data_IF_767316173298
#
_entry.id   IF_767316173298
#
_cell.length_a   1.000
_cell.length_b   1.000
_cell.length_c   1.000
_cell.angle_alpha   90.00
_cell.angle_beta   90.00
_cell.angle_gamma   90.00
#
_symmetry.space_group_name_H-M   'P 1'
#
loop_
_entity.id
_entity.type
_entity.pdbx_description
1 polymer ?
#
# COMPACT_ATOMS: atom_id res chain seq x y z
N UNK A 1 -63.87 19.62 -30.57
CA UNK A 1 -62.68 20.16 -30.18
C UNK A 1 -62.07 19.31 -29.31
N UNK A 2 -61.15 18.34 -29.82
CA UNK A 2 -60.33 17.15 -28.39
C UNK A 2 -58.99 17.60 -28.27
N UNK A 3 -58.41 18.37 -27.05
CA UNK A 3 -57.12 18.44 -26.72
C UNK A 3 -56.27 17.04 -26.46
N UNK A 4 -55.12 16.99 -27.32
CA UNK A 4 -54.46 15.99 -26.63
C UNK A 4 -53.43 16.46 -25.79
N UNK A 5 -53.20 16.20 -24.25
CA UNK A 5 -52.63 16.26 -23.89
C UNK A 5 -51.05 15.48 -23.71
N UNK A 6 -50.26 15.96 -24.52
CA UNK A 6 -48.70 15.39 -24.34
C UNK A 6 -47.72 15.63 -23.33
N UNK A 7 -47.79 14.17 -22.71
CA UNK A 7 -47.05 13.55 -21.60
C UNK A 7 -45.50 13.64 -22.06
N UNK A 8 -44.65 15.08 -21.96
CA UNK A 8 -43.54 14.75 -21.44
C UNK A 8 -42.72 14.28 -20.22
N UNK A 9 -42.14 13.11 -20.96
CA UNK A 9 -41.06 11.99 -20.32
C UNK A 9 -39.70 12.41 -20.06
N UNK A 10 -39.36 13.46 -18.61
CA UNK A 10 -38.68 14.03 -18.46
C UNK A 10 -37.45 12.80 -18.49
N UNK A 11 -36.55 12.97 -19.26
CA UNK A 11 -35.00 12.21 -18.87
C UNK A 11 -34.36 12.84 -18.01
N UNK A 12 -34.40 12.50 -16.94
CA UNK A 12 -32.96 12.80 -15.69
C UNK A 12 -31.43 12.44 -16.47
N UNK A 13 -30.80 13.48 -16.01
CA UNK A 13 -29.46 13.07 -16.73
C UNK A 13 -28.86 11.96 -15.95
N UNK A 14 -28.88 10.37 -17.04
CA UNK A 14 -28.43 9.25 -17.01
C UNK A 14 -27.22 9.51 -15.71
N UNK A 15 -26.94 8.89 -14.36
CA UNK A 15 -25.77 8.69 -13.47
C UNK A 15 -24.99 8.24 -14.60
N UNK A 16 -23.78 8.34 -14.55
CA UNK A 16 -22.70 7.57 -15.13
C UNK A 16 -22.49 6.64 -13.94
N UNK A 17 -22.66 5.08 -14.50
CA UNK A 17 -22.38 4.03 -14.21
C UNK A 17 -21.26 4.04 -14.40
N UNK A 18 -20.53 4.13 -12.96
CA UNK A 18 -18.99 4.20 -12.61
C UNK A 18 -18.79 2.62 -12.37
N UNK A 19 -18.06 2.04 -13.80
CA UNK A 19 -17.91 0.75 -13.52
C UNK A 19 -17.08 0.16 -12.88
N UNK A 20 -17.30 -1.06 -11.45
CA UNK A 20 -16.31 -1.55 -10.96
C UNK A 20 -15.29 -1.83 -11.61
N UNK A 21 -14.25 -1.65 -10.69
CA UNK A 21 -12.60 -2.50 -10.74
C UNK A 21 -12.96 -3.99 -11.30
N UNK A 22 -12.29 -4.62 -11.93
CA UNK A 22 -13.48 -6.40 -12.00
C UNK A 22 -12.19 -7.17 -11.54
N UNK A 23 -10.85 -6.91 -11.15
CA UNK A 23 -9.86 -7.67 -10.87
C UNK A 23 -9.18 -6.90 -9.46
N UNK A 24 -8.77 -7.60 -8.71
CA UNK A 24 -7.73 -7.63 -7.49
C UNK A 24 -6.40 -8.20 -7.69
N UNK A 25 -5.33 -8.01 -7.83
CA UNK A 25 -3.70 -8.49 -8.03
C UNK A 25 -3.78 -8.26 -6.35
N UNK A 26 -3.21 -9.41 -6.57
CA UNK A 26 -2.43 -9.98 -4.80
C UNK A 26 -0.95 -10.59 -4.58
N UNK A 27 0.02 -9.86 -4.27
CA UNK A 27 0.94 -10.31 -4.19
C UNK A 27 1.42 -11.24 -3.03
N UNK A 28 1.83 -12.72 -3.29
CA UNK A 28 1.58 -13.96 -2.57
C UNK A 28 2.67 -14.60 -1.92
N UNK A 29 3.51 -14.72 -0.95
CA UNK A 29 4.15 -15.30 -0.39
C UNK A 29 4.24 -16.67 -0.59
N UNK A 30 4.59 -18.17 -1.05
CA UNK A 30 4.55 -19.40 -0.84
C UNK A 30 5.24 -19.93 1.00
N UNK A 31 3.81 -19.78 1.66
CA UNK A 31 4.17 -19.69 3.00
C UNK A 31 4.59 -20.87 3.73
N UNK A 32 5.21 -22.48 3.73
CA UNK A 32 6.67 -23.11 3.43
C UNK A 32 7.65 -22.75 3.02
N UNK A 33 7.64 -22.00 1.87
CA UNK A 33 8.81 -21.24 1.42
C UNK A 33 9.50 -22.99 0.30
N UNK A 34 9.02 -23.48 -0.01
CA UNK A 34 8.93 -24.83 -0.71
C UNK A 34 8.93 -24.18 -2.34
N UNK A 35 7.80 -23.81 -2.39
CA UNK A 35 7.15 -23.51 -3.98
C UNK A 35 7.66 -21.89 -4.55
N UNK A 36 7.34 -21.60 -5.80
CA UNK A 36 7.42 -20.07 -5.91
C UNK A 36 6.30 -19.06 -5.41
N UNK A 37 6.84 -18.33 -5.02
CA UNK A 37 6.15 -17.03 -5.06
C UNK A 37 5.25 -16.90 -5.89
N UNK A 38 4.29 -16.06 -6.15
CA UNK A 38 3.27 -15.38 -6.92
C UNK A 38 2.38 -14.78 -7.04
N UNK A 39 1.51 -13.69 -8.04
CA UNK A 39 0.88 -12.73 -8.62
C UNK A 39 -0.27 -13.58 -8.00
N UNK A 40 -1.93 -13.35 -7.89
CA UNK A 40 -2.70 -13.99 -8.05
C UNK A 40 -3.90 -12.94 -8.62
N UNK A 41 -4.55 -13.24 -9.48
CA UNK A 41 -5.69 -12.41 -10.00
C UNK A 41 -6.79 -12.93 -9.41
N UNK A 42 -7.74 -12.27 -8.74
CA UNK A 42 -8.84 -12.46 -7.91
C UNK A 42 -10.09 -11.60 -8.80
N UNK A 43 -11.43 -12.18 -9.27
CA UNK A 43 -12.49 -11.73 -9.75
C UNK A 43 -12.83 -11.26 -8.47
N UNK A 44 -12.97 -9.75 -9.00
CA UNK A 44 -13.61 -8.91 -7.78
C UNK A 44 -14.72 -8.01 -8.47
N UNK A 45 -15.58 -8.18 -9.52
CA UNK A 45 -17.06 -7.71 -9.92
C UNK A 45 -17.79 -8.84 -9.22
N UNK A 46 -18.95 -7.39 -8.46
CA UNK A 46 -19.70 -8.30 -7.46
C UNK A 46 -21.02 -8.47 -8.64
N UNK A 47 -20.84 -8.43 -9.95
CA UNK A 47 -21.97 -9.03 -10.33
C UNK A 47 -21.83 -10.30 -11.15
N UNK A 48 -20.60 -11.02 -11.47
CA UNK A 48 -19.96 -12.08 -12.07
C UNK A 48 -20.19 -12.95 -11.24
N UNK A 49 -20.82 -13.92 -11.53
CA UNK A 49 -20.45 -15.32 -10.86
C UNK A 49 -19.39 -16.10 -10.45
N UNK A 50 -18.32 -15.30 -10.96
CA UNK A 50 -16.96 -15.68 -10.52
C UNK A 50 -16.35 -14.61 -9.04
N UNK A 51 -17.05 -14.05 -8.63
CA UNK A 51 -16.84 -12.71 -7.11
C UNK A 51 -15.81 -13.92 -6.19
N UNK A 52 -14.91 -12.89 -6.07
CA UNK A 52 -14.04 -13.72 -5.19
C UNK A 52 -13.60 -15.12 -5.52
N UNK A 53 -13.45 -15.34 -6.62
CA UNK A 53 -12.82 -16.06 -7.13
C UNK A 53 -11.53 -16.19 -7.51
N UNK A 54 -9.86 -17.22 -7.40
CA UNK A 54 -9.20 -16.77 -7.64
C UNK A 54 -9.25 -17.28 -9.23
N UNK A 55 -8.88 -16.14 -10.30
CA UNK A 55 -8.98 -16.42 -11.84
C UNK A 55 -7.99 -16.94 -12.82
N UNK A 56 -6.63 -16.86 -12.15
CA UNK A 56 -5.48 -16.80 -12.39
C UNK A 56 -4.20 -16.35 -11.49
N UNK A 57 -2.99 -17.18 -11.81
CA UNK A 57 -2.09 -16.84 -11.12
C UNK A 57 -0.58 -16.52 -12.51
N UNK A 58 0.45 -15.95 -11.76
CA UNK A 58 1.46 -16.05 -11.98
C UNK A 58 2.99 -16.31 -11.28
N UNK A 59 3.66 -17.58 -11.53
CA UNK A 59 4.88 -17.67 -10.70
C UNK A 59 5.73 -16.46 -10.73
N UNK A 60 6.58 -16.06 -9.25
CA UNK A 60 7.36 -15.34 -10.23
C UNK A 60 9.05 -16.08 -10.14
N UNK A 61 8.79 -17.31 -10.18
CA UNK A 61 10.29 -18.04 -10.61
C UNK A 61 11.13 -18.00 -9.53
N UNK A 62 10.62 -17.70 -8.41
CA UNK A 62 11.49 -17.70 -7.25
C UNK A 62 10.80 -18.04 -5.90
N UNK A 63 11.30 -18.56 -4.96
CA UNK A 63 11.26 -19.16 -3.81
C UNK A 63 11.82 -18.46 -2.45
N UNK A 64 10.61 -18.22 -1.79
CA UNK A 64 11.04 -17.24 -0.23
C UNK A 64 11.49 -16.01 -0.67
N UNK A 65 10.90 -15.39 -1.83
CA UNK A 65 11.45 -13.64 -1.70
C UNK A 65 10.99 -12.66 -1.13
N UNK A 66 9.89 -13.11 0.38
CA UNK A 66 9.51 -12.22 1.12
C UNK A 66 8.17 -11.16 0.62
N UNK A 67 7.55 -11.40 -0.33
CA UNK A 67 6.62 -10.69 -1.34
C UNK A 67 5.86 -9.93 -0.06
N UNK A 68 6.42 -8.92 -0.30
CA UNK A 68 6.13 -7.23 0.16
C UNK A 68 5.05 -6.03 -0.30
N UNK A 69 5.71 -5.57 -1.27
CA UNK A 69 5.00 -4.32 -1.48
C UNK A 69 4.83 -4.47 -3.01
N UNK A 70 3.72 -3.83 -3.65
CA UNK A 70 3.63 -3.45 -5.08
C UNK A 70 3.74 -2.04 -5.57
N UNK A 71 3.30 -1.45 -5.89
CA UNK A 71 2.74 -0.16 -6.41
C UNK A 71 1.51 -0.39 -5.82
N UNK A 72 1.29 1.14 -4.74
CA UNK A 72 -0.32 1.66 -4.48
C UNK A 72 -1.63 1.57 -5.27
N UNK A 73 -0.80 1.95 -6.61
CA UNK A 73 -2.34 1.58 -7.74
C UNK A 73 -2.04 1.32 -8.54
N UNK A 74 -2.45 0.94 -9.26
CA UNK A 74 -2.27 -0.30 -11.39
C UNK A 74 -1.97 1.00 -12.27
N UNK A 75 -0.55 0.77 -12.91
CA UNK A 75 -0.10 1.64 -13.26
C UNK A 75 -0.71 1.67 -15.00
N UNK A 76 -0.88 2.70 -15.19
CA UNK A 76 -1.56 3.01 -16.90
C UNK A 76 -1.16 2.05 -18.46
N UNK A 77 0.28 1.56 -18.01
CA UNK A 77 0.93 0.88 -18.75
C UNK A 77 0.21 -0.69 -18.56
N UNK A 78 -0.18 -1.20 -17.27
CA UNK A 78 -0.84 -2.75 -17.24
C UNK A 78 0.86 -3.03 -16.46
N UNK A 79 2.05 -2.38 -16.78
CA UNK A 79 2.94 -3.18 -15.81
C UNK A 79 3.26 -2.75 -14.39
N UNK A 80 2.52 -3.89 -13.78
CA UNK A 80 2.78 -3.99 -11.82
C UNK A 80 4.62 -4.31 -11.27
N UNK A 81 4.82 -3.50 -10.86
CA UNK A 81 5.99 -3.48 -10.00
C UNK A 81 5.52 -3.73 -8.86
N UNK A 82 6.50 -5.23 -8.12
CA UNK A 82 6.62 -5.51 -6.74
C UNK A 82 7.59 -6.17 -6.27
N UNK A 83 8.02 -5.90 -4.99
CA UNK A 83 9.40 -6.11 -4.42
C UNK A 83 9.53 -7.83 -4.10
N UNK A 84 10.63 -8.45 -4.18
CA UNK A 84 10.98 -10.11 -3.28
C UNK A 84 11.96 -9.35 -2.82
N UNK A 85 11.55 -8.68 -1.36
CA UNK A 85 12.16 -7.94 -0.50
C UNK A 85 13.46 -8.39 -0.20
N UNK A 86 13.67 -9.86 0.52
CA UNK A 86 14.69 -10.97 0.94
C UNK A 86 15.27 -10.94 -0.36
N UNK A 87 15.24 -11.40 -1.21
CA UNK A 87 15.84 -11.93 -2.92
C UNK A 87 16.45 -10.62 -3.46
N UNK A 88 16.67 -9.54 -2.69
CA UNK A 88 16.99 -8.05 -3.62
C UNK A 88 16.64 -7.95 -4.46
N UNK A 89 15.22 -8.43 -4.66
CA UNK A 89 14.72 -8.46 -6.86
C UNK A 89 13.47 -7.64 -6.47
N UNK A 90 13.46 -6.83 -8.29
CA UNK A 90 11.79 -6.35 -8.24
C UNK A 90 11.39 -7.38 -9.12
N UNK A 91 10.15 -7.65 -9.11
CA UNK A 91 9.20 -8.53 -10.22
C UNK A 91 8.50 -7.31 -11.26
N UNK A 92 7.66 -7.37 -12.23
CA UNK A 92 7.25 -6.67 -12.81
C UNK A 92 6.20 -7.57 -13.66
N UNK A 93 4.99 -7.52 -13.29
CA UNK A 93 3.71 -8.46 -13.92
C UNK A 93 2.96 -7.42 -14.76
N UNK A 94 3.40 -8.40 -16.33
CA UNK A 94 2.01 -7.87 -17.48
C UNK A 94 0.45 -8.20 -16.86
N UNK A 95 -0.26 -7.40 -16.89
CA UNK A 95 -1.72 -7.13 -16.10
C UNK A 95 -2.61 -6.81 -17.05
N UNK A 96 -2.05 -6.10 -18.62
CA UNK A 96 -3.18 -6.24 -19.66
C UNK A 96 -3.92 -6.64 -20.09
N UNK A 97 -3.62 -7.73 -19.85
CA UNK A 97 -4.85 -9.10 -19.96
C UNK A 97 -4.91 -10.07 -18.52
N UNK A 98 -6.07 -9.46 -17.60
CA UNK A 98 -5.69 -10.20 -16.33
C UNK A 98 -5.69 -11.13 -16.22
N UNK A 99 -6.80 -12.00 -17.21
CA UNK A 99 -6.77 -13.55 -17.26
C UNK A 99 -5.90 -14.44 -17.64
N UNK A 100 -5.05 -13.42 -18.15
CA UNK A 100 -3.37 -14.42 -18.89
C UNK A 100 -2.32 -13.18 -18.55
N UNK A 101 -2.31 -13.12 -16.98
CA UNK A 101 -0.86 -12.85 -16.26
C UNK A 101 0.05 -13.18 -16.91
N UNK A 102 1.27 -12.10 -16.74
CA UNK A 102 2.29 -12.53 -17.33
C UNK A 102 4.03 -12.36 -16.23
N UNK A 103 4.48 -12.97 -16.23
CA UNK A 103 5.94 -12.12 -15.82
C UNK A 103 6.28 -11.67 -16.80
N UNK A 104 6.61 -10.40 -16.71
CA UNK A 104 7.15 -9.69 -17.77
C UNK A 104 8.34 -9.23 -17.80
N UNK A 105 9.07 -9.26 -16.72
CA UNK A 105 10.43 -9.02 -16.22
C UNK A 105 11.01 -9.27 -14.48
N UNK A 106 12.11 -9.80 -14.42
CA UNK A 106 12.44 -9.27 -13.08
C UNK A 106 14.16 -8.73 -13.07
N UNK A 107 14.51 -8.29 -12.20
CA UNK A 107 15.93 -8.07 -12.17
C UNK A 107 16.25 -7.87 -10.87
N UNK A 108 18.10 -7.85 -10.38
CA UNK A 108 18.26 -7.67 -9.52
C UNK A 108 18.34 -6.11 -8.77
N UNK A 109 18.90 -6.09 -7.32
CA UNK A 109 19.07 -4.60 -7.11
C UNK A 109 19.87 -4.05 -7.71
N UNK A 110 20.04 -2.59 -7.83
CA UNK A 110 21.79 -2.03 -8.54
C UNK A 110 22.09 -1.85 -7.56
N UNK A 111 23.59 -2.48 -7.48
CA UNK A 111 24.60 -2.22 -6.59
C UNK A 111 24.93 -0.48 -6.55
N UNK A 112 25.07 -0.19 -5.38
CA UNK A 112 24.92 -0.58 -4.20
C UNK A 112 24.14 -0.91 -3.40
N UNK A 113 22.95 -0.51 -3.92
CA UNK A 113 21.44 -0.76 -3.59
C UNK A 113 21.04 -2.00 -3.25
N UNK A 114 20.45 -2.38 -2.02
CA UNK A 114 19.57 -3.39 -1.47
C UNK A 114 18.00 -3.38 -1.14
N UNK A 115 17.56 -4.60 -0.86
CA UNK A 115 16.59 -4.83 -0.76
C UNK A 115 15.11 -3.70 -0.92
N UNK A 116 14.70 -4.14 -2.34
CA UNK A 116 14.05 -2.77 -2.22
C UNK A 116 12.54 -2.86 -1.86
N UNK A 117 11.47 -1.41 -1.17
CA UNK A 117 10.82 -1.81 -0.46
C UNK A 117 9.68 -1.29 -0.84
N UNK A 118 9.24 -0.29 -1.72
CA UNK A 118 8.34 0.98 -2.28
C UNK A 118 8.39 1.78 -3.85
N UNK A 119 7.78 1.63 -4.45
CA UNK A 119 7.09 1.95 -5.76
C UNK A 119 6.38 3.21 -5.98
N UNK A 120 6.85 4.31 -6.74
CA UNK A 120 6.06 5.05 -7.40
C UNK A 120 6.21 5.69 -8.41
N UNK A 121 4.89 5.67 -8.91
CA UNK A 121 5.28 6.05 -10.85
C UNK A 121 5.55 7.85 -10.83
N UNK A 122 6.12 8.03 -11.61
CA UNK A 122 6.74 9.46 -12.09
C UNK A 122 6.13 9.80 -13.10
N UNK A 123 5.59 10.96 -13.14
CA UNK A 123 4.91 12.04 -14.94
C UNK A 123 5.46 11.35 -16.10
N UNK A 124 7.03 11.17 -16.17
CA UNK A 124 7.97 10.52 -17.13
C UNK A 124 7.29 9.05 -17.11
N UNK A 125 6.94 8.00 -16.80
CA UNK A 125 7.19 7.07 -16.90
C UNK A 125 7.90 6.33 -16.12
N UNK A 126 8.75 6.74 -16.01
CA UNK A 126 9.90 6.35 -14.81
C UNK A 126 9.22 5.40 -13.60
N UNK A 127 9.83 4.59 -12.65
CA UNK A 127 9.88 4.41 -11.29
C UNK A 127 11.02 4.85 -10.48
N UNK A 128 10.47 5.74 -9.13
CA UNK A 128 11.49 5.92 -8.39
C UNK A 128 10.66 4.93 -7.17
N UNK A 129 11.90 3.91 -6.35
CA UNK A 129 12.26 3.07 -5.49
C UNK A 129 12.80 3.68 -4.12
N UNK A 130 12.61 2.99 -2.69
CA UNK A 130 13.40 2.97 -1.69
C UNK A 130 14.08 1.66 -1.86
N UNK A 131 15.12 1.96 -1.40
CA UNK A 131 16.22 0.39 -0.69
C UNK A 131 16.44 0.89 0.84
N UNK A 132 16.31 -0.18 1.52
CA UNK A 132 16.66 -0.39 2.89
C UNK A 132 17.96 -0.06 3.10
N UNK A 133 18.97 -0.57 1.96
CA UNK A 133 20.35 -0.84 2.62
C UNK A 133 20.96 -0.49 0.86
N UNK A 134 22.50 -0.18 1.41
CA UNK A 134 24.30 0.11 1.09
C UNK A 134 24.49 -1.33 1.00
N UNK A 135 24.29 -1.99 0.30
CA UNK A 135 24.96 -3.32 0.56
C UNK A 135 26.57 -3.67 0.63
N UNK A 136 27.33 -2.72 -0.31
CA UNK A 136 28.93 -2.68 -0.09
C UNK A 136 29.48 -2.50 0.57
N UNK A 137 28.64 -2.15 2.22
CA UNK A 137 29.20 -1.87 3.77
C UNK A 137 28.66 -3.46 4.79
N UNK A 138 28.00 -3.90 3.90
CA UNK A 138 26.84 -4.97 4.69
C UNK A 138 25.46 -4.26 5.09
N UNK A 139 24.87 -5.26 5.79
CA UNK A 139 23.57 -5.07 6.22
C UNK A 139 23.07 -3.15 7.20
N UNK A 140 24.03 -2.93 7.20
CA UNK A 140 24.37 -1.81 8.60
C UNK A 140 24.35 -0.48 7.63
N UNK A 141 24.40 -0.03 6.89
CA UNK A 141 24.77 1.34 5.97
C UNK A 141 23.41 1.52 5.33
N UNK A 142 22.92 2.87 5.58
CA UNK A 142 21.46 3.47 5.27
C UNK A 142 21.86 3.80 4.07
N UNK A 143 20.66 2.65 2.94
CA UNK A 143 20.43 3.12 1.45
C UNK A 143 19.97 4.12 0.61
N UNK A 144 18.97 3.86 -0.16
CA UNK A 144 18.46 5.20 -1.15
C UNK A 144 16.86 5.42 -1.65
N UNK A 145 17.22 6.16 -2.44
CA UNK A 145 16.07 6.43 -3.84
C UNK A 145 16.85 6.21 -4.82
N UNK A 146 16.31 4.82 -5.71
CA UNK A 146 16.46 4.85 -7.17
C UNK A 146 15.36 5.21 -8.48
N UNK A 147 15.82 5.54 -9.46
CA UNK A 147 15.14 6.09 -9.93
C UNK A 147 15.44 5.27 -11.17
N UNK A 148 14.30 4.47 -11.88
CA UNK A 148 14.35 3.67 -12.90
C UNK A 148 13.57 3.69 -13.95
N UNK A 149 14.40 3.22 -15.57
CA UNK A 149 13.56 4.15 -16.39
C UNK A 149 12.51 2.48 -16.41
N UNK A 150 11.35 2.44 -17.85
CA UNK A 150 10.60 1.61 -17.80
C UNK A 150 11.05 0.12 -17.97
N UNK A 151 12.50 -0.09 -18.13
CA UNK A 151 12.67 -0.99 -18.78
C UNK A 151 13.58 -1.65 -17.53
N UNK A 152 13.74 -1.04 -16.69
CA UNK A 152 14.17 -1.37 -14.96
C UNK A 152 15.57 -0.99 -14.85
N UNK A 153 15.86 -0.44 -15.69
CA UNK A 153 17.50 0.07 -15.85
C UNK A 153 17.28 1.19 -15.04
N UNK A 154 18.93 1.65 -13.65
CA UNK A 154 18.58 2.73 -12.57
C UNK A 154 19.17 4.37 -13.67
N UNK A 155 18.50 4.78 -13.70
CA UNK A 155 19.16 6.28 -14.36
C UNK A 155 19.90 7.30 -13.24
N UNK A 156 19.15 7.30 -12.11
CA UNK A 156 19.92 7.80 -10.94
C UNK A 156 19.64 7.51 -9.38
N UNK A 157 20.54 7.72 -8.48
CA UNK A 157 20.23 7.05 -7.49
C UNK A 157 20.93 8.32 -6.51
N UNK A 158 20.37 8.52 -5.02
CA UNK A 158 20.35 9.04 -4.27
C UNK A 158 20.30 8.52 -2.59
N UNK A 159 22.06 8.72 -1.94
CA UNK A 159 21.71 8.17 -0.80
C UNK A 159 21.03 8.92 0.55
N UNK A 160 20.75 7.86 1.40
CA UNK A 160 19.68 8.67 2.90
C UNK A 160 20.36 9.06 3.51
N UNK A 161 21.59 8.73 3.84
CA UNK A 161 22.22 8.70 5.11
C UNK A 161 23.02 10.05 5.50
N UNK A 162 22.16 9.93 6.70
CA UNK A 162 22.14 11.48 7.66
C UNK A 162 23.26 11.16 9.25
N UNK A 163 23.76 10.35 9.85
CA UNK A 163 24.19 9.35 10.69
C UNK A 163 24.42 10.48 11.46
N UNK A 164 24.54 11.72 11.26
CA UNK A 164 24.47 12.99 12.54
C UNK A 164 22.93 13.22 13.22
N UNK A 165 22.15 12.89 12.26
CA UNK A 165 20.79 13.09 13.06
C UNK A 165 20.01 11.69 13.43
N UNK A 166 20.25 10.63 12.43
CA UNK A 166 19.54 9.47 12.59
C UNK A 166 20.43 8.69 11.78
N UNK A 167 21.37 7.87 12.31
CA UNK A 167 21.74 6.60 12.04
C UNK A 167 21.00 5.44 11.67
N UNK A 168 19.84 5.64 11.81
CA UNK A 168 19.17 4.19 12.12
C UNK A 168 18.14 4.02 10.92
N UNK A 169 17.99 5.62 10.07
CA UNK A 169 17.34 5.79 9.01
C UNK A 169 17.65 4.57 7.84
N UNK A 170 16.35 4.17 7.24
CA UNK A 170 16.45 3.21 6.45
C UNK A 170 14.73 3.19 5.49
N UNK A 171 15.15 3.78 4.19
CA UNK A 171 14.09 4.23 3.43
C UNK A 171 13.16 3.11 3.23
N UNK A 172 11.89 3.48 3.76
CA UNK A 172 10.87 2.44 3.88
C UNK A 172 9.49 3.23 2.96
N UNK A 173 9.12 3.99 2.77
CA UNK A 173 8.07 3.80 1.57
C UNK A 173 7.99 5.65 1.38
N UNK A 174 7.51 5.98 0.13
CA UNK A 174 7.65 7.60 -0.44
C UNK A 174 5.91 7.66 -0.92
N UNK A 175 6.05 9.17 -1.04
CA UNK A 175 5.07 9.89 -1.59
C UNK A 175 5.70 10.90 -2.86
N UNK A 176 5.46 11.16 -4.17
CA UNK A 176 5.69 12.18 -4.76
C UNK A 176 4.98 13.14 -5.24
N UNK A 177 5.52 14.21 -5.08
CA UNK A 177 4.57 15.42 -5.08
C UNK A 177 5.02 16.03 -6.67
N UNK A 178 4.92 15.86 -7.40
CA UNK A 178 5.60 16.24 -8.98
C UNK A 178 5.04 17.56 -9.05
N UNK A 179 4.36 18.53 -8.33
CA UNK A 179 4.20 20.05 -8.57
C UNK A 179 4.78 20.68 -7.69
N UNK A 180 5.35 20.31 -6.92
CA UNK A 180 5.87 21.27 -5.69
C UNK A 180 7.72 20.92 -6.00
N UNK A 181 7.96 20.00 -6.83
CA UNK A 181 9.67 19.45 -7.07
C UNK A 181 9.89 18.38 -6.08
N UNK A 182 9.32 17.69 -5.23
CA UNK A 182 9.32 16.92 -4.01
C UNK A 182 8.97 15.50 -3.71
N UNK A 183 9.39 14.77 -2.68
CA UNK A 183 9.46 13.73 -2.28
C UNK A 183 9.45 13.53 -0.85
N UNK A 184 8.49 12.86 -0.73
CA UNK A 184 8.42 12.60 0.92
C UNK A 184 8.87 10.95 1.33
N UNK A 185 9.67 10.68 1.89
CA UNK A 185 10.21 9.11 2.34
C UNK A 185 9.88 9.09 4.07
N UNK A 186 10.04 7.96 3.96
CA UNK A 186 9.78 7.50 5.69
C UNK A 186 10.98 6.77 6.11
N UNK A 187 11.07 6.25 6.93
CA UNK A 187 12.37 5.54 7.62
C UNK A 187 11.56 4.10 8.96
N UNK A 188 11.81 3.21 7.99
CA UNK A 188 11.20 1.39 9.14
C UNK A 188 12.32 0.92 8.40
N UNK A 189 12.94 0.05 9.39
CA UNK A 189 14.15 -1.07 9.63
C UNK A 189 13.20 -2.32 9.56
N UNK A 190 12.95 -3.04 8.23
CA UNK A 190 12.17 -3.84 8.43
C UNK A 190 12.47 -5.55 8.88
N UNK A 191 13.83 -5.40 9.37
CA UNK A 191 14.33 -6.27 10.27
C UNK A 191 14.38 -5.56 11.86
N UNK A 192 13.94 -4.72 11.88
CA UNK A 192 13.92 -3.92 13.38
C UNK A 192 15.13 -4.29 14.50
N UNK A 193 16.44 -3.91 13.49
CA UNK A 193 17.44 -3.61 14.18
C UNK A 193 17.48 -2.16 14.76
N UNK A 194 16.83 -1.04 14.45
CA UNK A 194 17.00 0.15 14.27
C UNK A 194 15.08 0.94 14.16
N UNK A 195 15.38 1.72 14.82
CA UNK A 195 13.61 2.50 15.13
C UNK A 195 14.24 3.99 14.87
N UNK A 196 13.91 4.28 13.47
CA UNK A 196 13.91 5.90 12.92
C UNK A 196 12.50 6.27 13.57
N UNK A 197 13.10 7.36 13.59
CA UNK A 197 11.69 8.58 13.88
C UNK A 197 11.28 9.33 12.28
N UNK A 198 12.53 9.02 11.75
CA UNK A 198 12.85 9.86 10.28
C UNK A 198 11.37 10.39 9.59
N UNK A 199 11.49 11.67 8.71
CA UNK A 199 10.81 11.37 7.80
C UNK A 199 11.82 12.45 6.52
N UNK A 200 12.20 12.00 5.72
CA UNK A 200 12.68 12.94 4.37
C UNK A 200 12.53 13.66 3.72
N UNK A 201 12.52 14.96 3.04
CA UNK A 201 12.14 15.71 2.00
C UNK A 201 13.10 15.36 1.00
N UNK A 202 13.29 15.08 0.02
CA UNK A 202 13.53 15.44 -1.07
C UNK A 202 13.24 16.43 -2.27
N UNK A 203 14.45 16.80 -2.97
CA UNK A 203 14.08 17.61 -4.45
C UNK A 203 13.77 16.58 -5.67
N UNK A 204 12.93 16.28 -6.19
CA UNK A 204 11.78 15.51 -7.35
C UNK A 204 13.48 15.45 -8.12
N UNK A 205 13.79 16.26 -8.59
CA UNK A 205 13.93 16.84 -10.30
C UNK A 205 15.59 16.48 -10.14
N UNK A 206 16.25 16.82 -9.23
CA UNK A 206 17.75 15.71 -8.93
C UNK A 206 17.81 14.58 -7.71
N UNK A 207 17.19 14.37 -7.19
CA UNK A 207 17.00 13.71 -5.72
C UNK A 207 17.91 13.99 -4.88
N UNK A 208 18.07 15.59 -4.96
CA UNK A 208 18.50 15.83 -3.44
C UNK A 208 17.76 15.80 -2.41
N UNK A 209 18.59 15.36 -1.27
CA UNK A 209 17.76 15.38 0.02
C UNK A 209 17.98 16.98 0.64
N UNK A 210 17.05 17.17 0.83
CA UNK A 210 16.40 18.83 1.13
C UNK A 210 16.48 18.42 2.67
N UNK A 211 15.99 17.98 3.35
CA UNK A 211 15.62 17.94 5.04
C UNK A 211 15.49 16.65 5.45
N UNK A 212 16.23 16.24 6.85
CA UNK A 212 16.18 15.37 7.86
C UNK A 212 15.11 15.65 8.85
N UNK A 213 13.91 15.27 9.22
CA UNK A 213 12.82 15.72 10.28
C UNK A 213 12.83 14.51 11.41
N UNK A 214 13.14 14.62 12.75
CA UNK A 214 12.84 13.72 13.23
C UNK A 214 11.48 14.03 14.14
N UNK A 215 10.44 13.08 13.82
CA UNK A 215 9.60 13.31 14.77
C UNK A 215 9.64 13.49 16.10
N UNK A 216 8.83 14.60 16.76
CA UNK A 216 8.56 14.61 17.91
C UNK A 216 7.32 13.61 18.87
N UNK A 217 8.13 13.32 19.54
CA UNK A 217 6.95 12.29 20.77
C UNK A 217 5.30 12.73 20.49
N UNK A 218 4.33 12.25 20.57
CA UNK A 218 2.72 12.51 20.87
C UNK A 218 2.39 12.02 22.22
N UNK A 219 0.74 12.28 22.61
CA UNK A 219 0.87 12.17 23.72
C UNK A 219 0.85 10.92 24.75
N UNK A 220 1.32 9.90 23.66
CA UNK A 220 1.12 8.80 24.23
C UNK A 220 2.80 8.19 24.90
N UNK A 221 4.16 8.74 24.25
CA UNK A 221 5.31 8.97 23.94
C UNK A 221 6.09 8.64 23.27
N UNK A 222 5.15 7.34 22.38
CA UNK A 222 6.51 6.53 21.48
C UNK A 222 5.46 6.88 19.84
N UNK A 223 4.71 7.16 19.73
CA UNK A 223 4.17 7.62 18.34
C UNK A 223 4.69 7.48 17.27
N UNK A 224 5.73 8.11 17.56
CA UNK A 224 6.93 9.00 16.45
C UNK A 224 7.66 7.46 15.95
N UNK A 225 7.95 6.32 16.33
CA UNK A 225 8.62 5.14 16.13
C UNK A 225 8.52 4.44 14.85
N UNK A 226 9.76 4.03 13.86
CA UNK A 226 9.37 3.47 13.14
C UNK A 226 7.89 4.26 11.93
N UNK A 227 8.67 5.31 10.69
CA UNK A 227 7.68 6.01 10.22
C UNK A 227 7.15 4.80 9.24
N UNK A 228 5.96 4.80 8.78
CA UNK A 228 5.84 3.90 7.72
C UNK A 228 5.35 4.49 6.48
N UNK A 229 4.03 5.05 6.20
CA UNK A 229 3.78 5.20 4.73
C UNK A 229 2.84 7.06 5.01
N UNK A 230 3.73 7.56 3.70
CA UNK A 230 3.20 8.90 3.53
C UNK A 230 2.08 8.54 2.17
N UNK A 231 1.00 9.45 2.77
CA UNK A 231 -0.26 9.85 1.64
C UNK A 231 -0.28 11.63 1.55
N UNK A 232 -0.31 11.85 0.30
CA UNK A 232 -0.77 13.20 -0.23
C UNK A 232 -1.83 13.16 -0.04
N UNK A 233 -2.38 14.48 0.58
CA UNK A 233 -4.21 14.64 0.50
C UNK A 233 -4.75 15.14 -0.65
N UNK A 234 -5.72 15.50 -0.77
CA UNK A 234 -6.44 15.83 -2.21
C UNK A 234 -6.10 17.26 -2.45
N UNK A 235 -5.41 18.02 -1.52
CA UNK A 235 -4.68 19.33 -1.88
C UNK A 235 -3.78 19.54 -2.68
N UNK A 236 -3.04 18.05 -2.94
CA UNK A 236 -1.83 18.18 -3.81
C UNK A 236 -0.39 18.30 -2.52
N UNK A 237 -0.76 19.23 -1.89
CA UNK A 237 0.99 19.54 -0.50
C UNK A 237 0.52 19.59 0.73
N UNK A 238 0.28 18.80 1.48
CA UNK A 238 -0.10 18.46 2.56
C UNK A 238 -0.16 16.42 2.67
N UNK A 239 0.95 15.98 2.91
CA UNK A 239 1.78 14.62 3.28
C UNK A 239 0.65 13.94 4.82
N UNK A 240 0.00 13.05 5.01
CA UNK A 240 0.16 12.65 5.91
C UNK A 240 0.92 11.26 6.63
N UNK A 241 1.53 11.03 7.43
CA UNK A 241 2.67 9.64 7.81
C UNK A 241 1.91 9.42 8.96
N UNK A 242 1.90 7.78 8.63
CA UNK A 242 1.23 7.25 9.72
C UNK A 242 2.73 6.52 10.18
N UNK A 243 2.67 5.76 11.73
CA UNK A 243 3.68 5.11 12.16
C UNK A 243 3.60 3.89 12.48
N UNK A 244 4.25 2.23 12.20
CA UNK A 244 3.89 1.68 13.26
C UNK A 244 3.37 1.61 14.73
N UNK A 245 4.03 2.29 15.42
CA UNK A 245 3.59 2.37 16.66
C UNK A 245 1.98 3.21 16.46
N UNK A 246 1.09 3.49 15.59
CA UNK A 246 0.11 3.56 15.37
C UNK A 246 0.26 5.73 15.74
N UNK A 247 1.08 6.14 15.32
CA UNK A 247 1.07 7.66 15.20
C UNK A 247 0.37 8.08 14.00
N UNK A 248 0.28 9.36 14.22
CA UNK A 248 -0.18 9.99 12.19
C UNK A 248 0.20 11.50 12.89
N UNK A 249 1.42 11.96 11.84
CA UNK A 249 1.54 13.21 11.70
C UNK A 249 1.37 13.77 10.38
N UNK A 250 1.21 15.01 10.30
CA UNK A 250 0.87 15.85 9.16
C UNK A 250 2.27 16.88 9.27
N UNK A 251 2.29 16.78 7.88
CA UNK A 251 4.08 17.37 6.99
C UNK A 251 3.50 18.40 6.42
N UNK A 252 3.57 19.73 6.67
CA UNK A 252 3.41 20.63 5.67
C UNK A 252 4.22 21.53 5.05
N UNK A 253 4.42 22.79 4.49
CA UNK A 253 5.69 23.61 4.39
C UNK A 253 6.50 22.98 2.91
N UNK A 254 6.12 21.35 2.10
CA UNK A 254 6.41 21.33 1.17
C UNK A 254 6.65 22.16 0.05
N UNK A 255 6.26 23.21 -0.43
CA UNK A 255 6.72 24.73 -1.45
C UNK A 255 7.16 25.82 -0.42
N UNK A 256 7.67 25.06 0.43
CA UNK A 256 8.53 26.38 0.99
C UNK A 256 9.98 25.80 1.24
N UNK A 257 10.97 26.59 1.85
CA UNK A 257 12.71 25.83 2.17
C UNK A 257 12.26 24.92 3.14
N UNK A 258 11.68 24.96 3.85
CA UNK A 258 11.17 24.17 5.34
C UNK A 258 10.45 23.48 5.51
N UNK A 259 10.44 22.39 5.50
CA UNK A 259 8.95 21.38 5.69
C UNK A 259 8.79 21.11 7.57
N UNK A 260 7.65 20.67 8.08
CA UNK A 260 7.27 20.51 9.23
C UNK A 260 6.38 19.47 9.61
N UNK A 261 6.95 18.84 10.45
CA UNK A 261 5.93 17.62 10.48
C UNK A 261 5.92 17.95 12.29
N UNK A 262 4.39 17.39 12.59
CA UNK A 262 3.61 17.71 14.05
C UNK A 262 2.36 16.29 13.99
N UNK A 263 2.35 15.70 15.11
CA UNK A 263 1.29 14.42 15.78
C UNK A 263 0.03 15.17 15.87
N UNK A 264 -0.27 14.26 15.09
CA UNK A 264 -2.06 14.77 15.13
C UNK A 264 -3.16 13.87 15.74
N UNK A 265 -2.43 12.67 15.70
CA UNK A 265 -3.62 11.50 16.32
C UNK A 265 -2.78 10.39 16.63
N UNK A 266 -3.38 9.62 17.15
CA UNK A 266 -2.99 8.36 17.97
C UNK A 266 -3.99 6.79 17.82
N UNK A 267 -4.06 5.92 16.88
CA UNK A 267 -5.05 5.17 17.33
C UNK A 267 -3.71 3.84 18.56
N UNK A 268 -4.85 3.16 19.16
CA UNK A 268 -4.32 2.10 19.89
C UNK A 268 -3.05 0.97 19.89
N UNK A 269 -1.90 1.55 20.62
CA UNK A 269 -1.02 0.15 20.53
C UNK A 269 -0.55 -0.22 21.68
N UNK A 270 -0.28 -1.55 22.12
CA UNK A 270 -0.32 -2.65 23.19
C UNK A 270 1.66 -2.32 23.64
N UNK A 271 2.47 -1.30 22.79
CA UNK A 271 3.95 -1.81 22.55
C UNK A 271 4.84 -3.01 22.49
N UNK A 272 3.80 -3.86 21.36
CA UNK A 272 4.45 -5.28 21.17
C UNK A 272 4.36 -5.36 19.57
N UNK A 273 5.38 -5.74 19.35
CA UNK A 273 5.63 -6.15 17.89
C UNK A 273 5.44 -7.51 18.00
N UNK A 274 5.15 -8.17 18.76
CA UNK A 274 5.01 -9.43 18.25
C UNK A 274 3.21 -9.75 17.84
N UNK A 275 3.20 -10.65 17.06
CA UNK A 275 1.98 -11.04 16.15
C UNK A 275 1.60 -9.98 14.85
N UNK A 276 2.75 -8.96 14.75
CA UNK A 276 2.51 -7.94 13.97
C UNK A 276 1.27 -7.05 14.15
N UNK A 277 0.90 -6.94 15.45
CA UNK A 277 -0.04 -6.11 16.11
C UNK A 277 0.60 -4.58 15.89
N UNK A 278 0.55 -3.89 14.84
CA UNK A 278 0.81 -2.27 14.99
C UNK A 278 -0.32 -1.72 13.16
N UNK A 279 0.07 -0.37 13.25
CA UNK A 279 -0.39 0.32 12.09
C UNK A 279 0.15 0.28 10.76
N UNK A 280 -0.29 0.17 9.67
CA UNK A 280 0.73 -0.21 8.42
C UNK A 280 -0.21 0.39 7.40
N UNK A 281 -0.27 -0.44 6.19
CA UNK A 281 -0.56 0.60 5.25
C UNK A 281 -1.67 1.23 4.96
N UNK A 282 -1.65 2.41 5.10
CA UNK A 282 -3.15 2.66 5.09
C UNK A 282 -3.34 3.07 3.52
N UNK A 283 -4.76 3.49 3.61
CA UNK A 283 -5.46 3.90 2.07
C UNK A 283 -6.52 5.32 2.78
N UNK A 284 -6.04 6.03 1.03
CA UNK A 284 -7.48 7.77 1.47
C UNK A 284 -8.12 7.41 0.22
N UNK A 285 -9.66 7.39 0.95
CA UNK A 285 -10.62 7.64 0.11
C UNK A 285 -11.39 8.58 0.58
N UNK A 286 -10.83 9.82 -0.55
CA UNK A 286 -11.88 11.26 -0.60
C UNK A 286 -11.07 11.95 0.73
N UNK A 287 -11.90 12.34 1.79
CA UNK A 287 -11.41 13.02 2.52
C UNK A 287 -11.34 11.60 4.33
N UNK A 288 -10.97 10.59 3.81
CA UNK A 288 -11.30 10.03 4.42
C UNK A 288 -9.59 9.35 4.96
N UNK A 289 -8.81 9.02 5.45
CA UNK A 289 -7.84 8.11 6.24
C UNK A 289 -8.32 6.65 6.78
N UNK A 290 -7.60 5.05 6.16
CA UNK A 290 -8.40 4.15 6.38
C UNK A 290 -6.92 3.83 6.94
N UNK A 291 -6.92 3.44 7.64
CA UNK A 291 -6.24 2.90 8.63
C UNK A 291 -6.31 1.57 9.13
N UNK A 292 -5.38 0.87 8.97
CA UNK A 292 -5.47 -1.13 9.42
C UNK A 292 -4.11 -0.86 10.88
N UNK A 293 -5.22 -1.18 11.71
CA UNK A 293 -4.65 -0.81 13.35
C UNK A 293 -4.58 -2.51 13.64
N UNK A 294 -3.80 -3.24 13.55
CA UNK A 294 -3.62 -5.00 13.99
C UNK A 294 -3.52 -5.07 15.70
N UNK A 295 -3.20 -3.88 16.14
CA UNK A 295 -3.47 -3.89 17.67
C UNK A 295 -4.83 -3.89 18.39
N UNK A 296 -5.41 -3.01 17.42
CA UNK A 296 -6.97 -3.17 17.27
C UNK A 296 -7.94 -4.15 17.05
N UNK A 297 -7.01 -5.18 15.95
CA UNK A 297 -8.02 -5.87 14.92
C UNK A 297 -9.02 -5.17 14.38
N UNK A 298 -8.77 -3.88 13.76
CA UNK A 298 -9.34 -3.12 13.04
C UNK A 298 -9.28 -2.65 12.24
N UNK A 299 -10.01 -1.79 10.96
CA UNK A 299 -10.11 -0.78 10.18
C UNK A 299 -10.52 0.03 10.61
N UNK A 300 -9.79 1.41 10.95
CA UNK A 300 -10.21 2.90 11.71
C UNK A 300 -10.48 3.72 10.35
N UNK A 301 -11.87 4.32 10.06
CA UNK A 301 -11.88 5.75 9.22
C UNK A 301 -11.86 6.42 10.07
N UNK A 302 -10.76 7.65 9.82
CA UNK A 302 -10.54 8.84 10.32
C UNK A 302 -10.87 10.09 8.92
N UNK A 303 -11.98 10.97 9.58
CA UNK A 303 -11.86 12.03 8.85
C UNK A 303 -11.32 13.27 8.76
N UNK A 304 -10.33 13.39 7.62
CA UNK A 304 -8.86 14.26 7.69
C UNK A 304 -9.35 15.34 6.90
N UNK A 305 -10.56 16.44 7.16
CA UNK A 305 -10.95 17.61 5.85
C UNK A 305 -10.34 18.39 7.17
N UNK A 306 -10.01 17.89 8.32
CA UNK A 306 -9.28 19.26 8.80
C UNK A 306 -7.70 18.18 9.49
N UNK A 307 -6.75 18.05 8.52
CA UNK A 307 -5.50 17.13 8.88
C UNK A 307 -5.12 17.69 10.09
N UNK A 308 -4.99 18.81 10.97
CA UNK A 308 -4.38 19.12 12.43
C UNK A 308 -5.55 18.31 13.51
N UNK A 309 -7.35 17.87 12.53
CA UNK A 309 -7.73 17.51 14.03
C UNK A 309 -8.27 16.18 13.17
N UNK A 310 -7.92 14.85 12.87
CA UNK A 310 -7.81 14.06 12.51
C UNK A 310 -9.55 13.50 13.30
N UNK A 311 -10.46 12.85 13.03
CA UNK A 311 -11.86 12.38 13.76
C UNK A 311 -12.19 11.28 13.46
N UNK A 312 -12.14 10.19 14.00
CA UNK A 312 -12.78 8.61 13.41
C UNK A 312 -14.42 8.80 13.89
N UNK A 313 -14.47 8.41 12.44
CA UNK A 313 -16.16 8.58 12.04
C UNK A 313 -16.61 6.69 11.63
N UNK A 314 -15.51 6.23 11.09
CA UNK A 314 -16.01 4.75 11.30
C UNK A 314 -14.95 3.73 11.85
N UNK A 315 -15.53 2.33 12.22
CA UNK A 315 -14.46 1.28 12.68
C UNK A 315 -15.31 -0.05 12.21
N UNK A 316 -14.31 -0.74 11.78
CA UNK A 316 -14.68 -2.58 11.17
C UNK A 316 -13.74 -2.94 12.29
N UNK A 317 -14.63 -3.60 13.36
CA UNK A 317 -13.94 -4.75 13.62
C UNK A 317 -13.87 -5.77 13.37
N UNK A 318 -12.46 -6.46 12.99
CA UNK A 318 -12.50 -7.73 12.03
C UNK A 318 -12.91 -9.13 13.06
N UNK A 319 -12.12 -10.25 13.19
CA UNK A 319 -11.94 -11.45 13.87
C UNK A 319 -10.88 -10.85 15.13
N UNK A 320 -10.95 -11.51 16.27
CA UNK A 320 -10.13 -11.54 17.72
C UNK A 320 -8.97 -11.82 17.43
N UNK A 321 -8.19 -12.30 15.90
CA UNK A 321 -7.00 -12.72 15.63
C UNK A 321 -6.53 -12.04 14.49
N UNK A 322 -7.30 -11.51 13.87
CA UNK A 322 -7.10 -10.94 12.64
C UNK A 322 -6.25 -9.36 12.85
N UNK A 323 -5.14 -9.10 12.53
CA UNK A 323 -4.28 -7.97 12.35
C UNK A 323 -4.13 -7.68 11.29
N UNK A 324 -5.07 -6.46 10.47
CA UNK A 324 -5.13 -5.97 9.34
C UNK A 324 -4.16 -5.19 9.01
N UNK A 325 -3.07 -5.16 7.55
CA UNK A 325 -1.76 -4.64 7.76
C UNK A 325 -1.74 -3.49 6.23
N UNK A 326 -2.35 -4.44 5.60
CA UNK A 326 -2.19 -3.57 4.11
C UNK A 326 -3.82 -2.90 3.64
N UNK A 327 -4.18 -2.26 2.78
CA UNK A 327 -5.43 -1.66 2.55
C UNK A 327 -5.27 -0.97 1.02
N UNK A 328 -5.94 -0.86 0.31
CA UNK A 328 -5.70 -0.61 -1.31
C UNK A 328 -7.25 -0.56 -1.22
N UNK A 329 -7.38 1.43 -1.90
CA UNK A 329 -8.65 1.40 -2.15
C UNK A 329 -9.02 1.14 -3.18
N UNK A 330 -10.19 0.64 -4.06
CA UNK A 330 -10.69 0.90 -5.90
C UNK A 330 -10.98 1.96 -6.05
N UNK A 331 -10.76 2.57 -7.02
CA UNK A 331 -9.87 3.93 -7.90
C UNK A 331 -11.46 4.33 -8.27
N UNK A 332 -11.80 5.71 -7.42
CA UNK A 332 -13.08 6.49 -7.50
C UNK A 332 -13.87 5.41 -6.80
N UNK A 333 -13.96 4.39 -6.32
CA UNK A 333 -14.94 3.57 -5.97
C UNK A 333 -15.13 3.31 -4.22
N UNK A 334 -15.72 2.77 -3.62
CA UNK A 334 -16.15 2.26 -2.43
C UNK A 334 -15.23 1.13 -1.16
N UNK A 335 -14.72 0.18 -1.94
CA UNK A 335 -14.21 -0.91 -2.00
C UNK A 335 -12.11 -0.95 -1.79
N UNK A 336 -11.93 -1.45 -0.62
CA UNK A 336 -11.14 -1.71 0.15
C UNK A 336 -10.85 -3.28 0.16
N UNK A 337 -9.37 -3.49 -0.55
CA UNK A 337 -9.27 -4.73 0.04
C UNK A 337 -8.16 -4.86 0.95
N UNK A 338 -7.96 -6.00 1.60
CA UNK A 338 -7.30 -5.83 3.08
C UNK A 338 -6.61 -7.02 2.96
N UNK A 339 -5.63 -7.11 3.64
CA UNK A 339 -4.61 -8.54 3.37
C UNK A 339 -3.87 -8.32 5.00
N UNK A 340 -3.22 -8.82 5.86
CA UNK A 340 -2.93 -8.97 7.02
C UNK A 340 -2.25 -10.14 7.87
N UNK A 341 -2.07 -10.17 8.84
CA UNK A 341 -1.65 -11.32 9.83
C UNK A 341 -2.26 -11.89 10.56
N UNK A 342 -1.88 -13.04 11.52
CA UNK A 342 -3.05 -13.49 12.27
C UNK A 342 -4.21 -14.43 11.49
N UNK A 343 -5.09 -14.12 11.95
CA UNK A 343 -6.34 -14.50 11.62
C UNK A 343 -6.20 -14.22 9.60
N UNK A 344 -5.89 -13.16 9.25
CA UNK A 344 -6.12 -12.77 8.08
C UNK A 344 -4.53 -13.17 7.31
N UNK A 345 -3.52 -13.93 7.56
CA UNK A 345 -2.74 -14.62 7.36
C UNK A 345 -2.44 -15.45 5.75
N UNK A 346 -3.58 -15.85 5.78
CA UNK A 346 -4.26 -17.04 4.62
C UNK A 346 -5.67 -16.43 3.80
N UNK A 347 -5.57 -14.82 4.65
CA UNK A 347 -7.22 -14.53 3.57
C UNK A 347 -6.71 -13.25 2.98
N UNK A 348 -7.99 -12.64 2.16
CA UNK A 348 -7.55 -11.37 1.61
C UNK A 348 -9.25 -10.74 1.68
N UNK A 349 -9.71 -9.79 2.48
CA UNK A 349 -10.91 -9.56 3.27
C UNK A 349 -11.33 -8.13 1.93
N UNK A 350 -12.13 -8.01 1.80
CA UNK A 350 -13.20 -6.98 1.11
C UNK A 350 -13.76 -6.38 1.99
N UNK A 351 -13.44 -4.70 1.85
CA UNK A 351 -14.35 -3.96 3.09
C UNK A 351 -14.94 -3.05 1.87
N UNK A 352 -15.87 -2.32 2.97
CA UNK A 352 -16.70 -1.07 1.86
C UNK A 352 -16.63 0.38 2.55
N UNK A 353 -16.90 1.60 2.00
CA UNK A 353 -16.50 2.63 2.79
C UNK A 353 -17.81 2.92 2.08
N UNK A 354 -18.54 4.26 3.24
CA UNK A 354 -19.62 4.97 3.05
C UNK A 354 -18.62 6.27 2.58
N UNK A 355 -18.93 7.00 1.65
CA UNK A 355 -18.00 8.00 0.96
C UNK A 355 -18.26 9.46 1.32
N UNK A 356 -19.57 9.30 1.82
CA UNK A 356 -20.63 10.85 2.75
C UNK A 356 -20.11 10.71 4.33
N UNK A 357 -20.44 9.20 4.76
CA UNK A 357 -19.55 9.23 6.26
C UNK A 357 -18.51 9.01 6.90
N UNK A 358 -18.12 7.94 6.08
CA UNK A 358 -17.02 7.35 6.20
C UNK A 358 -16.73 5.96 6.87
N UNK A 359 -17.97 5.30 7.10
CA UNK A 359 -18.56 4.15 7.96
C UNK A 359 -18.04 3.03 6.94
N UNK A 360 -17.61 2.10 8.04
CA UNK A 360 -17.07 0.62 7.09
C UNK A 360 -17.68 0.16 7.62
N UNK A 361 -18.06 -1.30 6.54
CA UNK A 361 -18.25 -2.72 6.71
C UNK A 361 -18.15 -3.56 5.69
N UNK A 362 -17.92 -4.63 6.05
CA UNK A 362 -17.60 -6.05 5.70
C UNK A 362 -18.09 -6.30 4.13
N UNK A 363 -17.70 -6.29 3.11
CA UNK A 363 -18.08 -7.52 1.84
C UNK A 363 -18.27 -8.74 2.28
N UNK A 364 -19.49 -9.56 2.83
CA UNK A 364 -19.28 -10.87 3.34
C UNK A 364 -19.90 -11.68 2.04
N UNK A 365 -20.12 -10.62 1.23
CA UNK A 365 -20.24 -11.33 -0.36
C UNK A 365 -19.36 -11.55 -1.33
N UNK A 366 -18.30 -11.09 -0.86
CA UNK A 366 -16.60 -11.29 -0.88
C UNK A 366 -15.88 -12.62 -0.39
N UNK A 367 -16.45 -14.05 -0.54
CA UNK A 367 -16.12 -14.63 0.17
C UNK A 367 -15.63 -16.24 -1.01
N UNK A 368 -14.85 -16.78 -1.02
CA UNK A 368 -14.34 -18.01 -1.83
C UNK A 368 -15.62 -18.79 -1.93
N UNK A 369 -16.30 -19.21 -3.08
CA UNK A 369 -16.70 -20.31 -3.01
C UNK A 369 -16.87 -21.34 -2.27
N UNK A 370 -17.92 -21.56 -1.40
CA UNK A 370 -18.04 -22.86 -0.69
C UNK A 370 -17.50 -22.94 0.85
N UNK A 371 -16.33 -21.93 0.79
CA UNK A 371 -15.51 -21.32 2.54
C UNK A 371 -16.50 -21.00 3.20
N UNK A 372 -16.43 -20.87 4.80
CA UNK A 372 -17.02 -20.62 6.15
C UNK A 372 -16.93 -19.68 6.20
N UNK A 373 -15.28 -19.18 5.74
CA UNK A 373 -15.30 -17.35 6.31
C UNK A 373 -15.44 -16.14 5.43
N UNK A 374 -15.44 -14.81 5.67
CA UNK A 374 -15.42 -14.01 4.52
C UNK A 374 -13.95 -13.96 3.65
N UNK A 375 -14.00 -13.65 2.71
CA UNK A 375 -12.67 -13.19 2.14
C UNK A 375 -11.75 -14.52 1.32
N UNK A 376 -11.20 -13.72 0.24
CA UNK A 376 -10.20 -14.84 -0.92
C UNK A 376 -9.26 -15.83 -0.15
N UNK A 377 -9.64 -16.88 0.15
CA UNK A 377 -8.66 -18.36 0.57
C UNK A 377 -7.13 -18.33 0.25
N UNK A 378 -6.32 -18.23 1.08
CA UNK A 378 -4.96 -18.55 0.17
C UNK A 378 -4.48 -19.76 0.93
N UNK A 379 -5.53 -20.33 2.22
CA UNK A 379 -4.95 -21.58 2.72
C UNK A 379 -5.18 -23.09 2.48
N UNK A 380 -5.31 -22.71 0.52
CA UNK A 380 -5.74 -23.43 -0.04
C UNK A 380 -4.57 -24.91 -0.72
N UNK A 381 -4.33 -25.48 -0.98
CA UNK A 381 -3.37 -26.58 -1.84
C UNK A 381 -3.35 -26.10 -2.83
N UNK A 382 -4.26 -25.78 -3.56
CA UNK A 382 -4.06 -26.22 -5.24
C UNK A 382 -4.15 -24.50 -5.79
N UNK A 383 -3.76 -24.59 -6.84
CA UNK A 383 -3.51 -22.84 -7.57
C UNK A 383 -3.74 -22.89 -9.10
N UNK A 384 -4.55 -22.01 -10.24
CA UNK A 384 -3.90 -22.19 -11.21
C UNK A 384 -3.16 -22.68 -12.30
N UNK A 385 -1.94 -22.53 -11.48
CA UNK A 385 -0.14 -22.40 -11.68
C UNK A 385 0.35 -24.09 -10.83
N UNK A 386 -0.52 -24.90 -10.23
CA UNK A 386 -0.41 -25.80 -9.61
C UNK A 386 -0.56 -26.38 -8.15
N UNK A 387 -0.53 -27.41 -7.73
CA UNK A 387 -0.24 -28.11 -6.03
C UNK A 387 0.94 -27.17 -5.47
N UNK A 388 0.88 -26.22 -4.93
CA UNK A 388 1.88 -25.43 -4.18
C UNK A 388 1.62 -25.32 -2.97
N UNK A 389 0.53 -25.65 -1.98
CA UNK A 389 0.19 -25.01 -1.23
C UNK A 389 -0.64 -23.66 -0.63
N UNK A 390 -0.42 -23.80 0.59
CA UNK A 390 -0.89 -22.56 1.40
C UNK A 390 0.18 -21.40 0.93
N UNK A 391 -0.29 -20.23 0.81
CA UNK A 391 0.01 -18.87 0.60
C UNK A 391 -0.24 -17.63 1.82
N UNK A 392 0.81 -16.49 1.75
CA UNK A 392 0.16 -15.41 2.56
C UNK A 392 0.06 -14.43 1.55
N UNK A 393 -1.12 -13.83 1.53
CA UNK A 393 -1.09 -12.76 0.32
C UNK A 393 -0.77 -10.92 1.60
N UNK A 394 0.24 -10.22 0.36
CA UNK A 394 0.63 -9.15 1.67
C UNK A 394 0.13 -7.68 0.61
N UNK A 395 1.43 -7.58 -0.45
CA UNK A 395 0.83 -6.38 -1.28
C UNK A 395 -0.74 -6.32 -2.39
N UNK A 396 -1.42 -5.35 -2.74
CA UNK A 396 -2.49 -5.53 -3.14
C UNK A 396 -2.94 -4.28 -4.24
N UNK A 397 -3.41 -4.73 -5.14
CA UNK A 397 -3.78 -3.30 -5.88
C UNK A 397 -5.34 -3.76 -7.10
N UNK A 398 -6.29 -3.08 -6.87
CA UNK A 398 -7.18 -3.08 -7.89
C UNK A 398 -7.11 -3.00 -9.49
N UNK A 399 -7.82 -3.55 -10.23
CA UNK A 399 -6.99 -3.45 -11.68
C UNK A 399 -7.50 -1.74 -11.89
N UNK A 400 -7.33 -1.55 -12.95
CA UNK A 400 -8.25 -0.38 -13.75
C UNK A 400 -9.95 -0.40 -13.81
N UNK A 401 -10.33 0.35 -13.91
CA UNK A 401 -11.84 0.39 -14.55
C UNK A 401 -11.50 0.35 -15.81
#
# INVERSE_FOLDING_TARGET
>A
MAALAACHAGTGPARPTSSASRFVFLWAGDADKAASDFLAVVDADPRSAGYASVVATVPAGAIGTRPHHTEYAMPADGLLWANGFDASRTFVFDLRHPERPALARTFGDPLPYGHPHSYARLPNGHVLATFQWEMAGGHHETGGLVEFDPDGRMVRAARAAVPAIDPGVRPYSLAVLPALDRVVTTASDMHLESRSAAVQIWRLSDLTLLQTILLAPGRRGDEQQLTAEPRVLADGRTVLVNTFTCGLYRVDGLDGPTARARWVYSSTWNGRWEGKSFCAVPEVVGRFWIQPSGTEHALVSLDVSDPDQPREVGRLVLGDTDAPHWVAGEPGGDRLIVTGYGGLESRALMARIDRATGALRLDEAFTTPGAARPGVDFGRDTWPHGATGPAIPHGAVFSRR
#
